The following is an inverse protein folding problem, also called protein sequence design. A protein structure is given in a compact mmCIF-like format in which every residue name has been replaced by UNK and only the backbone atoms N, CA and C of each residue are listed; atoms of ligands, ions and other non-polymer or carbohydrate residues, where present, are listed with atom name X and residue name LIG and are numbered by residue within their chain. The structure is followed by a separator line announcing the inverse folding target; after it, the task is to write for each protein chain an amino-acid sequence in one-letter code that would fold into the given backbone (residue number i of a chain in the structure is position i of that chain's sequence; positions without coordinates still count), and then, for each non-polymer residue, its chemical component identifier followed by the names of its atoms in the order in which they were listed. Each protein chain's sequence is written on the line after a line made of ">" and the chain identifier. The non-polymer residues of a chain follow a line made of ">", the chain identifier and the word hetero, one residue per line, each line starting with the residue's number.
data_IF_774462618592
#
_entry.id   IF_774462618592
#
_cell.length_a   1.000
_cell.length_b   1.000
_cell.length_c   1.000
_cell.angle_alpha   90.00
_cell.angle_beta   90.00
_cell.angle_gamma   90.00
#
_symmetry.space_group_name_H-M   'P 1'
#
loop_
_entity.id
_entity.type
_entity.pdbx_description
1 polymer ?
#
# COMPACT_ATOMS: atom_id res chain seq x y z
N UNK A 1 17.42 -5.27 -17.13
CA UNK A 1 16.82 -5.99 -15.97
C UNK A 1 16.67 -5.65 -14.70
N UNK A 2 15.76 -5.83 -14.07
CA UNK A 2 15.15 -5.01 -12.98
C UNK A 2 16.28 -5.38 -11.95
N UNK A 3 16.28 -4.01 -10.88
CA UNK A 3 16.91 -4.17 -9.74
C UNK A 3 16.44 -4.98 -9.03
N UNK A 4 17.09 -5.25 -7.71
CA UNK A 4 16.53 -6.04 -6.05
C UNK A 4 15.63 -4.95 -5.90
N UNK A 5 14.29 -5.50 -5.66
CA UNK A 5 13.30 -4.86 -4.90
C UNK A 5 14.14 -3.58 -3.62
N UNK A 6 13.39 -2.57 -3.31
CA UNK A 6 13.83 -1.43 -2.34
C UNK A 6 13.18 -2.03 -0.74
N UNK A 7 13.41 -2.68 0.17
CA UNK A 7 13.77 -2.73 1.80
C UNK A 7 13.69 -1.89 2.04
N UNK A 8 12.27 -0.78 2.42
CA UNK A 8 12.03 0.22 3.59
C UNK A 8 11.77 -0.06 4.98
N UNK A 9 12.72 -0.09 5.66
CA UNK A 9 12.10 -0.35 6.80
C UNK A 9 10.90 0.70 7.94
N UNK A 10 10.47 0.60 8.85
CA UNK A 10 9.68 1.35 9.67
C UNK A 10 10.48 2.72 10.19
N UNK A 11 11.96 2.49 10.66
CA UNK A 11 12.71 3.82 10.60
C UNK A 11 12.99 4.49 9.47
N UNK A 12 12.92 4.30 8.58
CA UNK A 12 13.33 4.95 7.10
C UNK A 12 12.07 5.62 6.52
N UNK A 13 11.14 5.35 7.32
CA UNK A 13 9.95 5.70 6.96
C UNK A 13 9.55 7.04 7.34
N UNK A 14 9.74 6.80 8.76
CA UNK A 14 9.73 8.22 10.06
C UNK A 14 10.78 8.85 9.83
N UNK A 15 11.76 8.61 9.17
CA UNK A 15 12.70 9.98 8.67
C UNK A 15 12.25 10.43 7.69
N UNK A 16 12.23 9.49 6.27
CA UNK A 16 11.58 10.41 5.17
C UNK A 16 10.04 10.88 4.86
N UNK A 17 9.25 10.50 5.48
CA UNK A 17 8.26 10.67 5.24
C UNK A 17 7.98 12.46 6.00
N UNK A 18 7.58 13.27 5.46
CA UNK A 18 6.77 14.63 5.99
C UNK A 18 5.54 13.96 6.23
N UNK A 19 4.64 15.19 7.00
CA UNK A 19 3.49 14.55 7.43
C UNK A 19 2.55 15.52 5.96
N UNK A 20 2.93 16.82 5.39
CA UNK A 20 2.70 17.77 4.31
C UNK A 20 2.62 16.87 3.40
N UNK A 21 3.41 16.62 3.10
CA UNK A 21 3.77 15.65 1.49
C UNK A 21 2.68 14.44 1.59
N UNK A 22 2.43 14.04 2.29
CA UNK A 22 1.83 12.39 3.25
C UNK A 22 0.00 13.45 2.59
N UNK A 23 -0.32 14.19 3.13
CA UNK A 23 -1.72 15.20 2.95
C UNK A 23 -1.71 15.31 1.33
N UNK A 24 -1.13 16.09 0.92
CA UNK A 24 -1.22 16.63 -0.50
C UNK A 24 -1.49 15.49 -1.42
N UNK A 25 -0.15 14.72 -1.44
CA UNK A 25 -0.28 13.12 -2.15
C UNK A 25 -1.92 12.46 -1.44
N UNK A 26 -2.53 12.16 -0.80
CA UNK A 26 -3.87 12.06 -0.15
C UNK A 26 -5.00 12.72 -0.62
N UNK A 27 -4.79 13.87 -1.28
CA UNK A 27 -5.51 15.03 -1.22
C UNK A 27 -6.04 14.84 -2.85
N UNK A 28 -4.72 14.56 -3.85
CA UNK A 28 -5.16 14.69 -4.70
C UNK A 28 -5.18 13.43 -5.42
N UNK A 29 -4.83 12.11 -5.25
CA UNK A 29 -5.26 10.67 -4.92
C UNK A 29 -6.58 11.20 -5.28
N UNK A 30 -7.29 10.88 -4.22
CA UNK A 30 -8.86 11.13 -3.50
C UNK A 30 -9.69 12.00 -4.62
N UNK A 31 -9.04 12.61 -5.52
CA UNK A 31 -9.52 13.88 -5.94
C UNK A 31 -9.61 12.62 -7.66
N UNK A 32 -8.38 11.72 -7.62
CA UNK A 32 -8.20 11.39 -8.85
C UNK A 32 -9.52 9.89 -8.62
N UNK A 33 -9.34 9.57 -7.91
CA UNK A 33 -10.05 8.26 -7.69
C UNK A 33 -12.05 8.75 -7.41
N UNK A 34 -11.57 10.25 -7.51
CA UNK A 34 -13.58 10.62 -7.03
C UNK A 34 -14.04 10.92 -8.93
N UNK A 35 -12.93 11.00 -9.80
CA UNK A 35 -13.00 11.13 -11.20
C UNK A 35 -12.68 9.44 -11.52
N UNK A 36 -12.53 8.09 -11.06
CA UNK A 36 -12.21 7.38 -11.42
C UNK A 36 -10.97 6.93 -12.43
N UNK A 37 -10.15 8.11 -11.69
CA UNK A 37 -8.59 7.83 -12.44
C UNK A 37 -7.47 7.27 -11.49
N UNK A 38 -7.96 6.69 -10.32
CA UNK A 38 -7.63 5.77 -9.67
C UNK A 38 -8.49 5.23 -8.96
N UNK A 39 -8.36 3.83 -8.28
CA UNK A 39 -8.73 2.39 -8.13
C UNK A 39 -8.33 1.91 -6.40
N UNK A 40 -9.72 1.95 -5.84
CA UNK A 40 -9.09 0.45 -4.57
C UNK A 40 -9.35 -0.76 -5.23
N UNK A 41 -8.49 -1.98 -4.85
CA UNK A 41 -8.50 -2.73 -4.51
C UNK A 41 -9.31 -3.05 -3.70
N UNK A 42 -10.79 -3.47 -3.24
CA UNK A 42 -11.39 -3.93 -2.10
C UNK A 42 -10.86 -4.82 -1.18
N UNK A 43 -10.95 -4.38 -0.31
CA UNK A 43 -10.47 -4.87 1.25
C UNK A 43 -11.32 -6.42 1.29
N UNK A 44 -10.46 -7.58 1.52
CA UNK A 44 -10.85 -8.82 1.37
C UNK A 44 -9.70 -9.30 3.16
N UNK A 45 -10.82 -10.15 3.96
CA UNK A 45 -10.24 -10.71 5.20
C UNK A 45 -10.34 -12.05 5.35
N UNK A 46 -9.31 -12.44 5.60
CA UNK A 46 -9.63 -13.91 6.32
C UNK A 46 -9.45 -14.17 8.25
N UNK A 47 -10.74 -14.88 8.65
CA UNK A 47 -10.36 -15.11 9.98
C UNK A 47 -9.74 -16.73 10.14
N UNK A 48 -9.31 -16.54 11.16
CA UNK A 48 -8.58 -17.71 11.87
C UNK A 48 -7.74 -18.15 13.18
N UNK A 49 -7.58 -19.02 13.72
CA UNK A 49 -7.46 -19.00 15.17
C UNK A 49 -8.50 -18.52 15.58
N UNK A 50 -7.68 -18.15 17.48
CA UNK A 50 -8.33 -17.31 18.16
C UNK A 50 -8.83 -15.96 17.89
N UNK A 51 -9.63 -15.67 16.83
CA UNK A 51 -10.39 -14.32 16.43
C UNK A 51 -9.09 -13.49 15.81
N UNK A 52 -7.95 -14.01 15.26
CA UNK A 52 -6.73 -14.24 14.04
C UNK A 52 -7.60 -13.49 12.54
N UNK A 53 -6.66 -12.48 12.10
CA UNK A 53 -7.51 -11.65 10.65
C UNK A 53 -6.49 -11.93 10.10
N UNK A 54 -6.65 -12.23 8.69
CA UNK A 54 -5.36 -12.05 7.85
C UNK A 54 -6.36 -11.00 7.18
N UNK A 55 -5.75 -10.26 6.44
CA UNK A 55 -6.01 -8.78 5.56
C UNK A 55 -5.18 -8.69 4.32
N UNK A 56 -5.81 -8.17 3.62
CA UNK A 56 -5.69 -7.78 2.29
C UNK A 56 -6.35 -6.36 1.52
N UNK A 57 -5.91 -5.68 1.24
CA UNK A 57 -6.47 -3.98 0.23
C UNK A 57 -4.79 -3.89 -0.50
N UNK A 58 -5.73 -2.90 -1.96
CA UNK A 58 -4.60 -2.18 -2.75
C UNK A 58 -5.30 -0.88 -3.34
N UNK A 59 -3.87 -0.20 -4.12
CA UNK A 59 -4.73 0.52 -5.02
C UNK A 59 -4.14 0.39 -6.10
N UNK A 60 -4.57 0.81 -7.48
CA UNK A 60 -4.27 1.46 -8.63
C UNK A 60 -4.40 3.17 -8.79
N UNK A 61 -3.23 3.06 -9.08
CA UNK A 61 -2.82 4.76 -9.68
C UNK A 61 -2.07 5.17 -10.86
N UNK A 62 -2.32 3.92 -11.79
CA UNK A 62 -2.22 4.15 -13.36
C UNK A 62 -1.16 5.36 -13.64
N UNK A 63 -2.14 7.18 -13.72
CA UNK A 63 -2.11 8.15 -13.94
C UNK A 63 -0.44 8.74 -13.31
N UNK A 64 0.08 7.81 -12.10
CA UNK A 64 1.10 8.04 -11.28
C UNK A 64 2.06 6.60 -11.44
N UNK A 65 1.91 5.91 -12.25
CA UNK A 65 2.37 4.86 -12.47
C UNK A 65 2.74 4.28 -11.34
N UNK A 66 1.97 3.73 -10.60
CA UNK A 66 1.53 2.71 -9.17
C UNK A 66 0.62 2.19 -9.29
N UNK A 67 0.75 0.81 -8.71
CA UNK A 67 0.01 0.11 -7.99
C UNK A 67 0.12 -0.70 -6.89
N UNK A 68 -0.22 -0.86 -5.79
CA UNK A 68 0.22 -1.66 -4.69
C UNK A 68 -1.07 -2.50 -3.86
N UNK A 69 -0.58 -3.23 -2.78
CA UNK A 69 -1.25 -3.84 -1.70
C UNK A 69 -0.55 -3.63 -0.69
N UNK A 70 -1.55 -3.75 0.78
CA UNK A 70 -1.07 -3.67 2.09
C UNK A 70 -1.73 -5.11 2.80
N UNK A 71 -0.79 -5.77 3.18
CA UNK A 71 -1.34 -7.15 3.32
C UNK A 71 -0.54 -7.26 5.10
N UNK A 72 -1.27 -7.66 5.84
CA UNK A 72 -1.10 -8.21 7.30
C UNK A 72 -2.06 -9.05 7.98
N UNK A 73 -1.68 -9.62 9.15
CA UNK A 73 -1.82 -10.23 10.34
C UNK A 73 -2.36 -9.42 11.43
N UNK A 74 -3.35 -9.70 11.99
CA UNK A 74 -3.74 -8.99 13.10
C UNK A 74 -4.47 -10.01 14.36
N UNK A 75 -3.26 -10.17 15.16
CA UNK A 75 -3.57 -11.49 16.18
C UNK A 75 -3.88 -10.67 17.24
N UNK A 76 -4.11 -11.39 18.90
CA UNK A 76 -3.87 -10.72 20.10
C UNK A 76 -2.51 -10.04 20.64
N UNK A 77 -1.90 -10.43 20.11
CA UNK A 77 -0.32 -9.75 19.55
C UNK A 77 -0.08 -8.33 18.90
N UNK A 78 -1.05 -8.36 17.98
CA UNK A 78 -0.92 -6.84 17.36
C UNK A 78 -0.45 -7.49 15.90
N UNK A 79 -0.28 -6.19 14.94
CA UNK A 79 -0.27 -6.25 13.76
C UNK A 79 1.23 -5.50 13.01
N UNK A 80 1.64 -6.02 11.86
CA UNK A 80 2.76 -5.57 10.89
C UNK A 80 2.57 -5.34 9.85
N UNK A 81 2.02 -4.25 9.18
CA UNK A 81 1.49 -4.25 7.72
C UNK A 81 3.16 -4.21 6.83
N UNK A 82 2.64 -4.86 5.80
CA UNK A 82 3.74 -5.32 4.91
C UNK A 82 2.85 -4.39 3.68
N UNK A 83 3.93 -3.27 3.64
CA UNK A 83 2.79 -2.39 1.69
C UNK A 83 4.04 -2.58 0.76
N UNK A 84 3.30 -3.24 -0.82
CA UNK A 84 4.66 -3.59 -1.83
C UNK A 84 4.31 -2.56 -3.18
N UNK A 85 4.72 -2.07 -3.51
CA UNK A 85 4.29 -1.16 -4.53
C UNK A 85 5.05 -1.38 -5.83
N UNK A 86 4.61 -1.63 -6.90
CA UNK A 86 4.57 -2.15 -8.32
C UNK A 86 4.95 -0.68 -9.31
N UNK A 87 5.95 -0.86 -10.27
CA UNK A 87 5.85 0.27 -11.27
C UNK A 87 4.43 0.01 -12.31
N UNK A 88 3.62 0.43 -12.68
CA UNK A 88 2.23 0.21 -13.03
C UNK A 88 2.53 -0.22 -14.53
N UNK A 89 3.56 0.11 -14.91
CA UNK A 89 3.95 -0.43 -16.41
C UNK A 89 4.60 -1.41 -16.67
N UNK A 90 5.67 -2.18 -16.03
CA UNK A 90 6.33 -2.84 -15.87
C UNK A 90 6.14 -4.46 -15.24
N UNK A 91 5.20 -3.92 -14.49
CA UNK A 91 4.94 -4.70 -13.14
C UNK A 91 6.31 -4.72 -12.25
N UNK A 92 7.33 -3.99 -12.22
CA UNK A 92 8.59 -4.25 -11.42
C UNK A 92 8.36 -3.89 -10.00
N UNK A 93 8.63 -4.70 -9.24
CA UNK A 93 8.46 -4.55 -7.38
C UNK A 93 10.08 -3.50 -7.45
N UNK A 94 8.83 -2.63 -6.97
CA UNK A 94 9.90 -0.62 -6.26
C UNK A 94 10.51 -1.28 -5.27
#
# INVERSE_FOLDING_TARGET
>A
MSGPALWIREAEVCELLDLRDAIDALETTLIEQAKGQAKNMEKTLATYGEGATLHALGAVAEARGLVCTKTWAHTPGGANPLLLLWDAASGELQ
#
